data_IF_070589048266
#
_entry.id   IF_070589048266
#
_cell.length_a   1.000
_cell.length_b   1.000
_cell.length_c   1.000
_cell.angle_alpha   90.00
_cell.angle_beta   90.00
_cell.angle_gamma   90.00
#
_symmetry.space_group_name_H-M   'P 1'
#
loop_
_entity.id
_entity.type
_entity.pdbx_description
1 polymer ?
#
# COMPACT_ATOMS: atom_id res chain seq x y z
N UNK A 1 -10.96 9.94 5.08
CA UNK A 1 -10.09 9.15 5.39
C UNK A 1 -9.93 8.52 6.86
N UNK A 2 -9.66 7.43 7.19
CA UNK A 2 -9.59 6.68 8.58
C UNK A 2 -8.78 7.08 9.39
N UNK A 3 -8.75 6.69 10.76
CA UNK A 3 -7.47 7.26 11.87
C UNK A 3 -6.45 6.72 11.05
N UNK A 4 -6.51 5.53 11.07
CA UNK A 4 -5.13 4.11 10.30
C UNK A 4 -4.85 4.46 9.14
N UNK A 5 -5.45 4.92 8.41
CA UNK A 5 -5.14 5.76 6.63
C UNK A 5 -4.10 6.60 6.71
N UNK A 6 -4.46 7.45 7.83
CA UNK A 6 -3.53 8.99 7.85
C UNK A 6 -2.69 8.70 9.03
N UNK A 7 -2.68 7.70 9.70
CA UNK A 7 -1.11 7.51 10.39
C UNK A 7 -0.46 6.69 9.62
N UNK A 8 -0.53 5.76 8.95
CA UNK A 8 0.43 4.88 8.22
C UNK A 8 0.70 5.66 6.68
N UNK A 9 0.14 7.28 6.52
CA UNK A 9 0.82 7.44 4.92
C UNK A 9 0.73 8.74 5.08
N UNK A 10 0.54 9.18 6.39
CA UNK A 10 0.82 10.60 6.44
C UNK A 10 -0.12 11.49 6.10
N UNK A 11 0.12 12.40 5.47
CA UNK A 11 -1.32 13.33 4.82
C UNK A 11 -1.20 14.16 3.38
N UNK A 12 -2.01 13.33 2.79
CA UNK A 12 -2.20 13.30 1.48
C UNK A 12 -0.90 12.76 0.39
N UNK A 13 -0.53 11.75 0.42
CA UNK A 13 0.07 10.76 -0.87
C UNK A 13 -1.36 10.45 -2.06
N UNK A 14 -1.45 10.80 -3.03
CA UNK A 14 -2.51 10.51 -4.44
C UNK A 14 -2.94 9.23 -4.43
N UNK A 15 -1.55 8.49 -3.97
CA UNK A 15 -2.07 6.82 -4.32
C UNK A 15 -2.77 6.45 -3.01
N UNK A 16 -2.94 6.82 -1.63
CA UNK A 16 -3.35 6.11 -0.13
C UNK A 16 -4.83 6.77 -0.80
N UNK A 17 -5.32 7.49 -1.75
CA UNK A 17 -6.93 8.22 -2.04
C UNK A 17 -7.27 7.07 -2.59
N UNK A 18 -6.44 6.99 -3.68
CA UNK A 18 -6.68 5.79 -4.94
C UNK A 18 -6.86 4.61 -4.29
N UNK A 19 -6.11 3.87 -3.09
CA UNK A 19 -6.01 2.95 -2.18
C UNK A 19 -7.47 2.65 -1.51
N UNK A 20 -7.06 3.57 -1.10
CA UNK A 20 -8.70 3.73 -0.18
C UNK A 20 -9.71 3.76 -0.81
N UNK A 21 -10.09 4.30 -2.07
CA UNK A 21 -11.00 4.21 -3.16
C UNK A 21 -11.76 2.83 -2.98
N UNK A 22 -10.31 2.18 -3.56
CA UNK A 22 -10.57 0.39 -3.96
C UNK A 22 -11.07 -0.30 -2.89
N UNK A 23 -10.32 0.12 -1.64
CA UNK A 23 -10.51 -0.84 -0.70
C UNK A 23 -12.19 -0.20 -0.11
N UNK A 24 -12.59 0.62 -0.18
CA UNK A 24 -14.35 0.36 -0.04
C UNK A 24 -15.50 0.16 -1.28
N UNK A 25 -14.77 -0.23 -2.08
CA UNK A 25 -15.38 -1.10 -3.57
C UNK A 25 -15.56 0.13 -4.26
N UNK A 26 -15.28 1.79 -3.84
CA UNK A 26 -15.71 2.40 -5.00
C UNK A 26 -14.99 1.96 -6.78
N UNK A 27 -15.46 1.43 -6.96
CA UNK A 27 -14.74 1.00 -8.96
C UNK A 27 -14.29 2.19 -9.14
N UNK A 28 -13.11 1.92 -8.81
CA UNK A 28 -12.54 2.49 -10.15
C UNK A 28 -12.22 2.12 -11.38
N UNK A 29 -13.12 2.22 -12.48
CA UNK A 29 -12.86 1.35 -13.63
C UNK A 29 -13.03 0.92 -14.15
N UNK A 30 -13.68 -0.61 -13.14
CA UNK A 30 -13.36 -2.01 -13.21
C UNK A 30 -14.00 -2.76 -12.93
N UNK A 31 -14.70 -2.51 -11.41
CA UNK A 31 -15.84 -3.18 -10.93
C UNK A 31 -15.28 -4.34 -10.35
N UNK A 32 -14.21 -4.00 -9.35
CA UNK A 32 -13.45 -4.44 -8.29
C UNK A 32 -13.62 -4.01 -6.94
N UNK A 33 -14.01 -4.94 -5.90
CA UNK A 33 -13.52 -4.70 -4.62
C UNK A 33 -12.12 -5.08 -4.29
N UNK A 34 -11.29 -4.42 -3.26
CA UNK A 34 -10.00 -4.84 -2.93
C UNK A 34 -10.35 -6.10 -1.58
N UNK A 35 -12.19 -6.52 -1.40
CA UNK A 35 -12.28 -7.50 -0.75
C UNK A 35 -12.02 -8.68 -1.40
N UNK A 36 -12.20 -8.39 -2.89
CA UNK A 36 -12.02 -9.76 -3.69
C UNK A 36 -10.73 -10.64 -3.56
N UNK A 37 -9.26 -9.18 -3.50
CA UNK A 37 -8.01 -10.28 -2.99
C UNK A 37 -7.91 -10.50 -2.13
N UNK A 38 -8.76 -10.39 -1.09
CA UNK A 38 -8.40 -10.76 0.41
C UNK A 38 -9.17 -12.28 0.63
N UNK A 39 -8.59 -13.30 0.34
CA UNK A 39 -9.61 -14.96 0.61
C UNK A 39 -9.46 -14.87 1.94
N UNK A 40 -9.42 -13.89 3.58
CA UNK A 40 -10.31 -13.99 4.26
C UNK A 40 -11.39 -12.88 4.26
N UNK A 41 -11.64 -12.41 3.05
CA UNK A 41 -13.22 -12.11 2.98
C UNK A 41 -13.83 -12.74 1.97
N UNK A 42 -14.55 -13.57 2.45
CA UNK A 42 -14.96 -15.02 1.91
C UNK A 42 -15.40 -14.73 0.58
N UNK A 43 -15.01 -16.08 -0.13
CA UNK A 43 -15.71 -16.50 -1.61
C UNK A 43 -14.16 -16.88 -2.49
N UNK A 44 -13.82 -18.02 -2.28
CA UNK A 44 -12.66 -18.63 -3.12
C UNK A 44 -13.51 -19.77 -4.13
N UNK A 45 -14.78 -20.38 -4.13
CA UNK A 45 -15.32 -21.18 -4.52
C UNK A 45 -15.18 -21.32 -6.34
N UNK A 46 -15.46 -20.29 -6.80
CA UNK A 46 -15.53 -20.15 -8.52
C UNK A 46 -14.80 -19.65 -9.53
N UNK A 47 -13.42 -20.20 -8.92
CA UNK A 47 -12.04 -19.38 -9.42
C UNK A 47 -11.55 -19.71 -11.17
N UNK A 48 -13.15 -20.23 -11.95
CA UNK A 48 -12.66 -20.22 -13.53
C UNK A 48 -12.79 -18.61 -13.86
N UNK A 49 -13.85 -17.94 -13.89
CA UNK A 49 -14.26 -16.53 -14.29
C UNK A 49 -13.70 -15.24 -13.95
N UNK A 50 -13.06 -15.88 -12.73
CA UNK A 50 -12.29 -14.41 -11.83
C UNK A 50 -10.64 -14.61 -11.42
N UNK A 51 -9.98 -15.32 -12.61
CA UNK A 51 -8.48 -15.07 -12.23
C UNK A 51 -7.85 -13.71 -13.09
N UNK A 52 -8.16 -13.70 -14.47
CA UNK A 52 -8.13 -12.39 -15.10
C UNK A 52 -8.42 -10.95 -14.33
N UNK A 53 -9.17 -11.46 -13.99
CA UNK A 53 -9.74 -10.29 -13.09
C UNK A 53 -9.06 -10.11 -12.12
N UNK A 54 -8.52 -10.93 -10.93
CA UNK A 54 -7.90 -10.95 -9.81
C UNK A 54 -6.58 -10.44 -10.24
N UNK A 55 -6.09 -10.77 -11.60
CA UNK A 55 -4.91 -10.17 -12.04
C UNK A 55 -4.51 -8.89 -12.02
N UNK A 56 -5.72 -8.60 -12.93
CA UNK A 56 -6.04 -7.17 -13.31
C UNK A 56 -5.98 -6.21 -12.00
N UNK A 57 -6.99 -6.68 -11.04
CA UNK A 57 -6.90 -6.05 -9.58
C UNK A 57 -5.22 -5.69 -9.19
N UNK A 58 -5.13 -7.37 -8.99
CA UNK A 58 -3.27 -7.30 -8.30
C UNK A 58 -2.56 -6.09 -8.93
N UNK A 59 -2.33 -6.20 -10.20
CA UNK A 59 -1.58 -5.17 -10.94
C UNK A 59 -2.19 -3.62 -10.79
N UNK A 60 -3.14 -3.31 -10.43
CA UNK A 60 -3.53 -2.08 -10.36
C UNK A 60 -3.52 -1.53 -8.99
N UNK A 61 -3.31 -2.50 -7.95
CA UNK A 61 -2.80 -2.50 -6.58
C UNK A 61 -1.10 -1.95 -6.23
N UNK A 62 -0.71 -3.79 -7.41
CA UNK A 62 0.82 -3.15 -6.85
C UNK A 62 1.20 -1.36 -7.44
N UNK A 63 0.66 -1.06 -9.04
CA UNK A 63 0.74 0.43 -9.04
C UNK A 63 0.91 1.43 -8.39
N UNK A 64 -0.45 1.30 -7.31
CA UNK A 64 -0.92 2.40 -6.72
C UNK A 64 -0.07 2.42 -5.48
N UNK A 65 0.88 1.07 -4.73
CA UNK A 65 1.70 0.67 -4.06
C UNK A 65 3.26 1.23 -4.23
N UNK A 66 3.53 1.03 -5.76
CA UNK A 66 4.26 1.03 -6.35
C UNK A 66 4.84 3.11 -5.78
N UNK A 67 3.66 3.70 -6.37
CA UNK A 67 3.58 5.35 -6.77
C UNK A 67 3.62 5.96 -5.56
N UNK A 68 3.03 4.91 -4.64
CA UNK A 68 3.08 5.57 -2.95
C UNK A 68 4.49 5.50 -2.17
N UNK A 69 5.22 4.03 -2.82
CA UNK A 69 6.80 4.11 -2.29
C UNK A 69 7.37 5.38 -3.19
N UNK A 70 7.35 5.57 -4.63
CA UNK A 70 7.97 6.62 -4.80
C UNK A 70 7.79 7.99 -4.51
N UNK A 71 6.34 8.40 -4.30
CA UNK A 71 6.23 9.57 -3.63
C UNK A 71 7.12 9.78 -2.46
N UNK A 72 7.11 8.73 -1.87
CA UNK A 72 7.71 9.11 -0.46
C UNK A 72 9.78 8.80 -0.60
N UNK A 73 9.82 8.17 -1.41
CA UNK A 73 11.47 8.65 -1.76
C UNK A 73 11.86 9.63 -2.27
N UNK A 74 10.47 10.16 -2.80
CA UNK A 74 11.14 11.21 -3.99
C UNK A 74 11.00 12.39 -2.72
N UNK A 75 10.16 12.32 -1.68
CA UNK A 75 9.61 13.92 -0.45
C UNK A 75 11.28 13.42 0.15
N UNK A 76 11.61 12.15 0.63
CA UNK A 76 12.82 12.35 0.99
C UNK A 76 14.19 13.30 0.19
N UNK A 77 14.52 12.98 -0.57
CA UNK A 77 15.28 13.37 -1.51
C UNK A 77 15.39 14.88 -1.52
N UNK A 78 14.48 15.80 -1.26
CA UNK A 78 13.43 17.20 -1.50
C UNK A 78 13.71 17.91 0.17
N UNK A 79 13.97 16.79 1.18
CA UNK A 79 13.83 17.83 2.24
C UNK A 79 15.11 18.22 2.94
N UNK A 80 15.25 19.38 3.17
CA UNK A 80 16.37 19.73 4.25
C UNK A 80 15.65 20.98 5.18
N UNK A 81 13.88 20.77 5.04
CA UNK A 81 13.69 21.60 5.70
C UNK A 81 12.20 21.17 6.55
N UNK A 82 12.02 21.24 7.63
CA UNK A 82 10.31 20.79 7.90
C UNK A 82 10.13 19.19 8.74
N UNK A 83 9.53 19.69 9.71
CA UNK A 83 9.06 17.96 10.43
C UNK A 83 7.92 17.98 9.92
N UNK A 84 8.10 17.60 8.68
CA UNK A 84 6.41 16.45 8.01
C UNK A 84 6.88 15.42 9.41
N UNK A 85 5.62 15.17 9.89
CA UNK A 85 5.71 14.33 10.77
C UNK A 85 5.82 12.47 9.91
N UNK A 86 7.23 11.94 10.51
CA UNK A 86 6.90 10.75 9.41
C UNK A 86 6.17 9.84 10.35
N UNK A 87 5.92 9.35 8.94
CA UNK A 87 4.60 7.87 8.75
C UNK A 87 5.30 6.31 8.33
N UNK A 88 4.67 5.20 8.54
CA UNK A 88 4.80 4.36 8.39
C UNK A 88 5.79 3.86 7.07
N UNK A 89 5.62 4.56 6.26
CA UNK A 89 6.20 4.24 4.99
C UNK A 89 7.28 4.59 5.21
N UNK A 90 7.89 5.95 5.73
CA UNK A 90 9.33 6.33 5.96
C UNK A 90 9.89 5.60 6.75
N UNK A 91 9.64 5.36 8.00
CA UNK A 91 10.05 3.92 8.76
C UNK A 91 10.86 3.17 8.33
N UNK A 92 9.94 2.21 7.55
CA UNK A 92 10.35 0.82 6.36
C UNK A 92 11.13 1.52 5.10
N UNK A 93 11.27 2.65 4.90
CA UNK A 93 12.14 3.38 3.89
C UNK A 93 13.34 3.09 4.38
N UNK A 94 13.24 3.90 5.85
CA UNK A 94 14.90 4.50 6.28
C UNK A 94 15.57 2.36 6.75
N UNK A 95 14.40 1.53 7.03
CA UNK A 95 15.07 0.15 7.30
C UNK A 95 15.46 0.01 6.19
N UNK A 96 14.98 0.13 4.76
CA UNK A 96 15.46 -0.68 3.85
C UNK A 96 16.90 0.07 3.46
N UNK A 97 17.19 1.55 3.49
CA UNK A 97 18.12 2.64 3.44
C UNK A 97 19.42 2.10 4.40
N UNK A 98 18.90 2.14 5.45
CA UNK A 98 20.02 1.76 6.48
C UNK A 98 20.79 0.72 6.62
N UNK A 99 20.66 -0.22 5.44
CA UNK A 99 21.91 -0.98 5.14
C UNK A 99 23.83 -1.25 5.29
N UNK A 100 23.72 0.15 5.76
CA UNK A 100 25.10 0.25 6.11
C UNK A 100 25.89 -0.38 7.60
N UNK A 101 24.51 0.00 8.78
CA UNK A 101 25.26 -0.82 9.70
C UNK A 101 23.90 -1.74 10.34
N UNK A 102 24.69 -2.93 10.47
CA UNK A 102 24.33 -4.21 11.14
C UNK A 102 23.29 -4.12 11.27
N UNK A 103 22.43 -4.36 10.23
CA UNK A 103 21.16 -5.25 10.33
C UNK A 103 21.00 -6.19 9.39
N UNK A 104 20.67 -7.37 10.36
CA UNK A 104 20.42 -8.73 9.54
C UNK A 104 19.09 -8.93 8.54
N UNK A 105 18.27 -7.77 8.71
CA UNK A 105 17.06 -7.50 7.65
C UNK A 105 17.17 -6.75 6.66
N UNK A 106 17.08 -7.24 5.28
CA UNK A 106 17.24 -6.69 3.72
C UNK A 106 15.79 -6.51 3.59
N UNK A 107 15.54 -4.87 3.85
CA UNK A 107 13.78 -5.08 3.13
C UNK A 107 14.03 -4.53 2.02
N UNK A 108 13.23 -5.03 0.89
CA UNK A 108 12.73 -4.96 -0.66
C UNK A 108 11.36 -3.78 -0.73
N UNK A 109 11.12 -3.38 -1.50
CA UNK A 109 10.20 -2.84 -1.94
C UNK A 109 9.02 -3.66 -2.13
N UNK A 110 8.75 -4.76 -2.38
CA UNK A 110 7.55 -5.78 -2.21
C UNK A 110 7.90 -6.21 -0.65
N UNK A 111 8.11 -6.23 0.04
CA UNK A 111 7.95 -6.20 1.94
C UNK A 111 7.28 -5.14 2.30
N UNK A 112 8.20 -4.25 1.67
CA UNK A 112 6.95 -2.72 1.77
C UNK A 112 6.14 -2.50 1.91
N UNK A 113 5.49 -3.38 0.44
CA UNK A 113 4.07 -3.12 -0.29
C UNK A 113 3.27 -4.32 0.46
N UNK A 114 3.85 -5.60 0.84
CA UNK A 114 3.11 -6.45 1.23
C UNK A 114 2.75 -6.17 2.50
N UNK A 115 3.62 -5.53 3.29
CA UNK A 115 2.82 -4.82 4.93
C UNK A 115 1.81 -3.98 4.79
N UNK A 116 2.01 -3.08 3.99
CA UNK A 116 1.31 -1.87 4.15
C UNK A 116 -0.41 -2.51 3.40
N UNK A 117 -0.03 -3.53 2.69
CA UNK A 117 -1.46 -4.41 1.94
C UNK A 117 -1.90 -5.16 3.56
N UNK A 118 -1.49 -5.44 4.21
CA UNK A 118 -1.37 -6.39 5.30
C UNK A 118 -2.15 -5.50 6.75
N UNK A 119 -1.72 -3.99 6.55
CA UNK A 119 -2.76 -3.46 7.19
C UNK A 119 -3.88 -3.13 6.80
N UNK A 120 -3.59 -2.84 5.67
CA UNK A 120 -5.09 -2.64 4.94
C UNK A 120 -6.32 -3.63 5.07
N UNK A 121 -5.84 -4.85 4.65
CA UNK A 121 -6.26 -6.10 5.49
C UNK A 121 -7.38 -5.82 6.73
N UNK A 122 -6.29 -5.22 7.64
CA UNK A 122 -7.06 -5.33 9.02
C UNK A 122 -7.94 -4.37 9.45
N UNK A 123 -8.54 -3.30 8.40
CA UNK A 123 -8.93 -2.09 8.03
C UNK A 123 -10.21 -2.51 7.25
N UNK A 124 -10.35 -3.44 6.68
CA UNK A 124 -11.30 -3.75 6.27
C UNK A 124 -12.32 -4.95 6.67
N UNK A 125 -11.84 -5.82 7.65
CA UNK A 125 -12.55 -6.25 8.68
C UNK A 125 -13.48 -4.91 9.84
#
# INVERSE_FOLDING_TARGET
MNVTTRSAFGNKCKGTEQLVSLAKGESVAGGFDIAELFPSVKWLPLVSGLRPKLERLHRQIDKILEDIIIEHKEAKSKEDQGEVGEDLVDVLLKFQSGNDNDQDICLTDNNIKAIILTLMEETIK
#
